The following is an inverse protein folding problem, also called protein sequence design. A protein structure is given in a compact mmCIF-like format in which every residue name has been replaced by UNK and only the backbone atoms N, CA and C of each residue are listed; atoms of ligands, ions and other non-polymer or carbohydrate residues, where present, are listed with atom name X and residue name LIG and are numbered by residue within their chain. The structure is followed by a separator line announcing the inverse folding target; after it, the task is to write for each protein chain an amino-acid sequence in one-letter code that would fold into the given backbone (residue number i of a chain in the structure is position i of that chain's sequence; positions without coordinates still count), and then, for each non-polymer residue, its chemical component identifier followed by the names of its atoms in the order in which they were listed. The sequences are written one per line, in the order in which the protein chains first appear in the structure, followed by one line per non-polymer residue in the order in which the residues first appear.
data_IF_584886716674
#
_entry.id   IF_584886716674
#
_cell.length_a   1.000
_cell.length_b   1.000
_cell.length_c   1.000
_cell.angle_alpha   90.00
_cell.angle_beta   90.00
_cell.angle_gamma   90.00
#
_symmetry.space_group_name_H-M   'P 1'
#
loop_
_entity.id
_entity.type
_entity.pdbx_description
1 polymer ?
#
# COMPACT_ATOMS: atom_id res chain seq x y z
N UNK A 1 18.18 -22.37 7.30
CA UNK A 1 18.76 -21.50 6.56
C UNK A 1 19.89 -21.04 6.78
N UNK A 2 20.88 -21.46 5.60
CA UNK A 2 22.35 -20.82 5.75
C UNK A 2 22.46 -19.56 6.32
N UNK A 3 23.73 -19.06 6.84
CA UNK A 3 23.80 -17.87 7.59
C UNK A 3 24.41 -16.68 5.83
N UNK A 4 24.47 -17.10 4.94
CA UNK A 4 24.77 -16.27 3.58
C UNK A 4 23.77 -15.66 3.04
N UNK A 5 22.20 -17.28 3.07
CA UNK A 5 21.09 -16.66 2.24
C UNK A 5 20.04 -15.93 3.64
N UNK A 6 20.21 -16.10 5.03
CA UNK A 6 19.79 -14.87 5.80
C UNK A 6 20.39 -13.56 5.59
N UNK A 7 21.99 -13.06 5.34
CA UNK A 7 22.55 -12.43 5.07
C UNK A 7 22.06 -10.81 3.49
N UNK A 8 21.50 -12.20 2.43
CA UNK A 8 21.54 -11.64 1.26
C UNK A 8 20.38 -11.13 1.35
N UNK A 9 19.41 -11.69 1.74
CA UNK A 9 17.82 -11.35 2.25
C UNK A 9 17.29 -10.42 2.85
N UNK A 10 18.30 -10.01 4.23
CA UNK A 10 18.38 -8.63 4.87
C UNK A 10 19.07 -7.69 4.03
N UNK A 11 19.96 -8.01 2.89
CA UNK A 11 20.44 -6.61 2.50
C UNK A 11 19.69 -6.28 1.47
N UNK A 12 18.57 -7.15 1.10
CA UNK A 12 17.57 -7.15 -0.55
C UNK A 12 16.00 -5.98 0.82
N UNK A 13 16.00 -6.90 1.57
CA UNK A 13 15.19 -6.00 2.35
C UNK A 13 15.61 -4.78 2.73
N UNK A 14 16.58 -4.69 3.01
CA UNK A 14 17.10 -3.32 3.58
C UNK A 14 17.03 -2.16 2.12
N UNK A 15 17.77 -2.72 0.70
CA UNK A 15 17.41 -2.07 0.05
C UNK A 15 16.02 -1.23 -0.50
N UNK A 16 15.43 -2.35 -0.47
CA UNK A 16 13.60 -2.05 -0.98
C UNK A 16 13.32 -1.13 0.17
N UNK A 17 13.40 -1.13 1.38
CA UNK A 17 12.68 -0.45 2.52
C UNK A 17 13.68 0.85 2.45
N UNK A 18 14.98 1.28 1.58
CA UNK A 18 15.07 2.11 2.01
C UNK A 18 14.83 2.90 0.30
N UNK A 19 14.74 2.29 -0.64
CA UNK A 19 14.09 2.78 -1.87
C UNK A 19 12.31 3.59 -1.28
N UNK A 20 11.58 2.66 -0.34
CA UNK A 20 10.37 2.72 -0.04
C UNK A 20 10.23 3.87 0.65
N UNK A 21 10.85 3.86 1.76
CA UNK A 21 11.10 5.21 2.61
C UNK A 21 11.53 6.74 1.34
N UNK A 22 12.53 6.21 0.49
CA UNK A 22 12.92 8.19 -0.36
C UNK A 22 11.44 7.93 -0.84
N UNK A 23 10.72 6.94 -1.86
CA UNK A 23 9.81 7.31 -2.81
C UNK A 23 8.54 7.94 -1.53
N UNK A 24 8.45 7.21 -0.82
CA UNK A 24 7.01 7.76 -0.22
C UNK A 24 7.28 8.97 0.48
N UNK A 25 8.93 9.32 1.08
CA UNK A 25 8.88 10.67 1.77
C UNK A 25 8.89 11.90 1.08
N UNK A 26 9.45 11.31 -0.57
CA UNK A 26 9.99 12.59 -1.62
C UNK A 26 8.45 13.15 -1.64
N UNK A 27 7.43 12.29 -1.82
CA UNK A 27 5.82 12.01 -2.03
C UNK A 27 5.17 13.04 -1.40
N UNK A 28 5.12 12.85 -0.14
CA UNK A 28 5.08 13.92 0.90
C UNK A 28 6.15 14.91 1.61
N UNK A 29 6.96 15.51 0.71
CA UNK A 29 7.58 16.20 0.87
C UNK A 29 7.50 17.34 0.10
N UNK A 30 7.13 16.64 -1.22
CA UNK A 30 6.98 17.77 -2.56
C UNK A 30 5.37 18.41 -1.88
N UNK A 31 4.51 17.35 -1.05
CA UNK A 31 3.21 18.21 -1.05
C UNK A 31 2.95 18.51 0.03
N UNK A 32 4.07 18.95 1.61
CA UNK A 32 3.74 19.95 2.42
C UNK A 32 4.87 21.04 1.86
N UNK A 33 6.07 20.98 0.68
CA UNK A 33 6.17 22.15 0.38
C UNK A 33 5.33 22.99 -0.27
N UNK A 34 4.41 22.30 -1.43
CA UNK A 34 3.54 22.92 -1.71
C UNK A 34 2.75 23.75 -0.55
N UNK A 35 1.72 22.69 0.35
CA UNK A 35 1.11 23.70 1.05
C UNK A 35 1.44 24.40 1.98
N UNK A 36 3.07 24.42 1.82
CA UNK A 36 3.16 25.67 2.77
C UNK A 36 3.23 27.02 2.20
N UNK A 37 3.60 26.80 0.75
CA UNK A 37 4.01 27.69 -0.86
C UNK A 37 2.28 27.96 -0.52
N UNK A 38 0.95 27.60 -0.97
CA UNK A 38 -0.12 27.99 -1.30
C UNK A 38 -1.38 27.83 0.10
N UNK A 39 -0.66 27.72 0.76
CA UNK A 39 -1.63 27.87 2.24
C UNK A 39 -2.89 26.93 1.99
N UNK A 40 -2.78 26.52 1.39
CA UNK A 40 -4.12 25.30 0.54
C UNK A 40 -3.74 23.99 0.36
N UNK A 41 -3.92 23.07 1.21
CA UNK A 41 -3.84 21.67 0.46
C UNK A 41 -4.89 20.95 -0.82
N UNK A 42 -4.25 20.46 -2.20
CA UNK A 42 -5.42 19.92 -2.95
C UNK A 42 -6.11 18.27 -2.23
N UNK A 43 -6.77 18.40 -3.05
CA UNK A 43 -7.76 17.13 -2.06
C UNK A 43 -6.66 15.38 -2.65
N UNK A 44 -6.24 15.78 -4.08
CA UNK A 44 -5.17 14.69 -4.67
C UNK A 44 -3.86 14.76 -3.40
N UNK A 45 -3.55 16.09 -3.28
CA UNK A 45 -2.34 15.47 -2.60
C UNK A 45 -2.38 15.67 -1.12
N UNK A 46 -3.72 15.99 -0.44
CA UNK A 46 -3.86 15.06 0.59
C UNK A 46 -4.14 13.56 0.73
N UNK A 47 -4.64 12.58 -0.36
CA UNK A 47 -4.98 11.47 -0.89
C UNK A 47 -3.36 10.77 -0.68
N UNK A 48 -2.23 11.64 -1.73
CA UNK A 48 -1.14 10.92 -1.64
C UNK A 48 -0.53 10.74 -0.36
N UNK A 49 -0.76 12.01 0.19
CA UNK A 49 0.27 12.85 1.76
C UNK A 49 -0.10 11.35 2.72
N UNK A 50 -1.41 10.87 2.78
CA UNK A 50 -1.89 9.79 3.95
C UNK A 50 -1.47 9.05 3.20
N UNK A 51 -1.41 8.52 2.15
CA UNK A 51 -1.14 7.15 1.80
C UNK A 51 0.50 7.27 1.46
N UNK A 52 1.49 8.37 1.67
CA UNK A 52 2.54 8.15 1.43
C UNK A 52 2.65 7.75 3.47
N UNK A 53 1.97 8.28 4.34
CA UNK A 53 2.27 8.49 5.38
C UNK A 53 2.22 6.70 6.18
N UNK A 54 0.95 6.53 5.63
CA UNK A 54 0.48 5.10 5.79
C UNK A 54 1.97 3.61 5.45
N UNK A 55 2.03 4.06 4.52
CA UNK A 55 3.27 3.15 3.66
C UNK A 55 4.52 3.22 4.24
N UNK A 56 5.10 4.77 4.86
CA UNK A 56 6.83 4.59 5.99
C UNK A 56 5.63 4.28 7.16
N UNK A 57 5.07 4.58 7.29
CA UNK A 57 4.77 3.56 9.06
C UNK A 57 4.73 1.82 8.86
N UNK A 58 3.94 1.49 7.79
CA UNK A 58 4.04 0.03 7.12
C UNK A 58 5.15 -0.47 7.48
N UNK A 59 6.01 0.19 6.53
CA UNK A 59 7.85 0.32 6.09
C UNK A 59 8.36 -0.15 7.36
N UNK A 60 8.41 0.64 8.56
CA UNK A 60 9.34 0.72 9.69
C UNK A 60 8.65 -0.22 10.64
N UNK A 61 7.05 -0.67 10.73
CA UNK A 61 6.95 -1.72 11.23
C UNK A 61 7.90 -3.03 10.82
N UNK A 62 7.64 -3.59 9.74
CA UNK A 62 8.47 -4.49 8.92
C UNK A 62 9.43 -4.46 9.17
N UNK A 63 10.25 -3.79 9.19
CA UNK A 63 11.81 -3.42 9.46
C UNK A 63 11.99 -3.97 10.85
N UNK A 64 11.18 -3.27 12.01
CA UNK A 64 11.08 -3.47 13.25
C UNK A 64 10.78 -5.11 13.30
N UNK A 65 9.83 -5.22 13.11
CA UNK A 65 9.52 -6.89 13.16
C UNK A 65 10.61 -7.76 12.82
N UNK A 66 11.19 -7.71 11.53
CA UNK A 66 12.74 -8.38 11.45
C UNK A 66 13.89 -8.21 11.93
N UNK A 67 13.73 -7.06 12.66
CA UNK A 67 15.26 -6.72 13.29
C UNK A 67 14.96 -7.45 15.04
N UNK A 68 13.86 -7.13 15.15
CA UNK A 68 13.37 -7.79 16.42
C UNK A 68 13.42 -9.66 16.76
N UNK A 69 12.74 -10.23 15.26
CA UNK A 69 12.95 -11.01 15.26
C UNK A 69 14.74 -11.70 14.68
N UNK A 70 15.34 -10.74 14.60
CA UNK A 70 16.78 -11.90 14.40
C UNK A 70 17.36 -11.37 15.19
N UNK A 71 17.61 -9.97 16.18
CA UNK A 71 18.68 -9.79 17.23
C UNK A 71 17.73 -10.05 18.69
N UNK A 72 16.65 -9.94 18.97
CA UNK A 72 16.43 -10.45 20.22
C UNK A 72 15.03 -11.39 20.04
N UNK A 73 15.37 -12.35 19.88
CA UNK A 73 14.47 -14.01 19.96
C UNK A 73 13.85 -13.62 21.16
N UNK A 74 14.70 -13.72 22.57
CA UNK A 74 14.13 -13.87 23.21
C UNK A 74 13.52 -12.77 24.37
N UNK A 75 13.32 -11.34 23.76
CA UNK A 75 12.37 -10.21 24.05
C UNK A 75 11.07 -10.90 23.17
N UNK A 76 11.44 -10.96 21.60
CA UNK A 76 10.02 -11.23 20.83
C UNK A 76 8.98 -12.74 21.76
N UNK A 77 9.41 -13.30 22.85
CA UNK A 77 9.01 -14.72 23.07
C UNK A 77 8.01 -13.69 24.78
N UNK A 78 8.49 -12.68 24.70
CA UNK A 78 7.53 -12.14 26.25
C UNK A 78 5.45 -11.51 26.04
N UNK A 79 5.59 -12.09 24.48
CA UNK A 79 4.00 -11.68 24.32
C UNK A 79 3.31 -10.24 23.97
N UNK A 80 3.34 -9.35 24.93
CA UNK A 80 3.22 -8.01 24.73
C UNK A 80 3.72 -7.11 23.33
N UNK A 81 4.76 -6.93 23.14
CA UNK A 81 5.60 -6.52 21.72
C UNK A 81 4.94 -7.22 20.88
N UNK A 82 4.89 -8.21 20.84
CA UNK A 82 4.12 -9.05 19.11
C UNK A 82 2.37 -8.89 18.78
N UNK A 83 2.10 -8.51 19.78
CA UNK A 83 0.87 -7.82 19.72
C UNK A 83 0.63 -6.97 19.14
N UNK A 84 1.83 -6.01 20.24
CA UNK A 84 1.70 -4.07 19.64
C UNK A 84 2.27 -3.88 18.01
N UNK A 85 2.46 -5.05 17.58
CA UNK A 85 3.28 -5.23 16.03
C UNK A 85 2.15 -5.88 15.19
N UNK A 86 1.57 -6.50 15.68
CA UNK A 86 0.17 -7.43 14.84
C UNK A 86 -0.73 -6.20 14.43
N UNK A 87 -1.04 -5.55 15.69
CA UNK A 87 -2.10 -4.76 15.60
C UNK A 87 -1.07 -3.09 14.73
N UNK A 88 -0.27 -2.94 14.96
CA UNK A 88 0.42 -1.79 14.17
C UNK A 88 0.48 -2.32 12.69
N UNK A 89 0.42 -3.39 12.36
CA UNK A 89 1.09 -3.92 11.42
C UNK A 89 -0.47 -3.90 10.41
N UNK A 90 -1.57 -4.65 11.11
CA UNK A 90 -2.93 -5.01 10.80
C UNK A 90 -3.34 -3.32 10.38
N UNK A 91 -3.35 -2.36 11.27
CA UNK A 91 -3.71 -0.84 11.07
C UNK A 91 -3.32 -0.34 10.01
N UNK A 92 -1.76 -0.15 9.67
CA UNK A 92 -1.19 0.16 8.31
C UNK A 92 -1.37 -0.41 7.02
N UNK A 93 -1.76 -1.87 7.41
CA UNK A 93 -2.07 -2.35 5.91
C UNK A 93 -3.45 -1.80 5.49
N UNK A 94 -4.56 -1.73 6.56
CA UNK A 94 -6.15 -1.50 6.42
C UNK A 94 -6.13 0.29 5.68
N UNK A 95 -5.24 0.64 6.42
CA UNK A 95 -5.26 2.32 5.92
C UNK A 95 -4.75 2.28 4.37
N UNK A 96 -3.55 1.92 4.08
CA UNK A 96 -3.07 1.69 2.32
C UNK A 96 -3.90 1.53 1.77
N UNK A 97 -4.68 0.26 1.80
CA UNK A 97 -5.42 -0.17 1.34
C UNK A 97 -6.71 1.12 0.88
N UNK A 98 -7.48 1.35 2.40
CA UNK A 98 -8.55 2.79 2.30
C UNK A 98 -7.79 3.47 1.34
N UNK A 99 -6.67 4.29 1.77
CA UNK A 99 -6.57 5.44 1.04
C UNK A 99 -5.73 5.39 -0.30
N UNK A 100 -5.48 4.01 -0.83
CA UNK A 100 -5.31 3.57 -1.60
C UNK A 100 -6.72 3.35 -2.80
N UNK A 101 -8.14 2.79 -1.82
CA UNK A 101 -9.10 2.64 -2.73
C UNK A 101 -9.64 4.16 -3.06
N UNK A 102 -9.86 5.08 -2.18
CA UNK A 102 -9.75 6.83 -2.14
C UNK A 102 -9.02 7.23 -3.43
N UNK A 103 -7.82 7.06 -3.84
CA UNK A 103 -7.44 7.60 -4.68
C UNK A 103 -7.99 6.44 -5.86
N UNK A 104 -8.08 5.88 -6.39
CA UNK A 104 -8.77 4.61 -7.68
C UNK A 104 -10.53 5.39 -7.46
N UNK A 105 -11.02 5.59 -6.81
CA UNK A 105 -12.33 6.80 -7.15
C UNK A 105 -12.08 8.09 -7.01
N UNK A 106 -11.38 8.93 -6.38
CA UNK A 106 -10.60 10.08 -7.14
C UNK A 106 -10.40 10.14 -8.31
N UNK A 107 -9.24 9.31 -9.27
CA UNK A 107 -9.06 9.36 -10.57
C UNK A 107 -10.12 8.59 -11.13
N UNK A 108 -11.62 7.82 -10.83
CA UNK A 108 -12.23 7.54 -11.40
C UNK A 108 -12.95 8.99 -12.14
N UNK A 109 -13.91 9.20 -10.64
CA UNK A 109 -14.34 10.59 -10.93
C UNK A 109 -14.17 11.70 -11.56
N UNK A 110 -12.33 11.88 -11.64
CA UNK A 110 -12.09 13.13 -12.20
C UNK A 110 -11.76 12.91 -13.33
N UNK A 111 -11.72 11.91 -13.87
CA UNK A 111 -10.83 11.44 -15.37
C UNK A 111 -12.71 10.73 -16.39
N UNK A 112 -13.39 9.96 -15.73
CA UNK A 112 -14.50 9.45 -16.12
C UNK A 112 -15.52 10.47 -16.10
N UNK A 113 -16.13 10.72 -17.66
CA UNK A 113 -17.26 11.61 -18.17
C UNK A 113 -18.56 10.73 -18.36
N UNK A 114 -18.93 10.94 -17.11
CA UNK A 114 -20.45 10.12 -17.03
C UNK A 114 -21.42 11.18 -16.73
N UNK A 115 -22.54 11.05 -17.78
CA UNK A 115 -23.60 11.85 -17.51
C UNK A 115 -24.89 11.30 -16.74
N UNK A 116 -24.28 11.14 -15.46
CA UNK A 116 -25.85 10.48 -14.23
C UNK A 116 -25.70 11.29 -13.38
N UNK A 117 -26.36 12.00 -12.47
CA UNK A 117 -26.94 12.90 -11.83
C UNK A 117 -26.14 12.40 -10.69
N UNK A 118 -25.77 11.19 -9.89
CA UNK A 118 -25.16 10.49 -8.90
C UNK A 118 -23.90 11.04 -9.36
N UNK A 119 -23.16 10.96 -10.16
CA UNK A 119 -22.10 10.91 -10.89
C UNK A 119 -21.82 12.41 -10.64
N UNK A 120 -21.98 13.29 -11.02
CA UNK A 120 -21.96 14.85 -11.00
C UNK A 120 -22.09 15.15 -9.79
N UNK A 121 -23.20 14.80 -8.62
CA UNK A 121 -22.76 15.42 -7.30
C UNK A 121 -21.84 14.77 -6.92
N UNK A 122 -21.63 13.63 -6.58
CA UNK A 122 -20.25 13.04 -6.19
C UNK A 122 -19.38 13.72 -6.44
N UNK A 123 -18.86 14.13 -7.55
CA UNK A 123 -17.85 14.85 -8.49
C UNK A 123 -17.60 16.57 -8.02
N UNK A 124 -18.96 17.26 -7.59
CA UNK A 124 -18.99 18.48 -7.39
C UNK A 124 -18.32 18.41 -5.85
N UNK A 125 -18.87 17.61 -4.67
CA UNK A 125 -18.91 17.56 -3.32
C UNK A 125 -17.45 16.87 -3.05
N UNK A 126 -16.88 16.06 -4.20
CA UNK A 126 -15.64 15.26 -3.54
C UNK A 126 -14.53 15.83 -3.03
N UNK A 127 -13.86 17.15 -3.63
CA UNK A 127 -12.64 18.21 -2.97
C UNK A 127 -13.30 18.00 -1.33
N UNK A 128 -14.39 18.79 -1.20
CA UNK A 128 -14.85 19.12 0.15
C UNK A 128 -14.96 17.38 1.36
N UNK A 129 -14.87 16.75 0.44
CA UNK A 129 -15.53 15.43 1.25
C UNK A 129 -14.64 14.49 1.54
N UNK A 130 -13.37 14.52 0.84
CA UNK A 130 -11.82 13.68 1.09
C UNK A 130 -11.33 14.17 2.11
N UNK A 131 -11.08 14.94 2.74
CA UNK A 131 -10.40 14.64 4.25
C UNK A 131 -11.49 13.97 5.38
N UNK A 132 -12.87 14.15 4.81
CA UNK A 132 -13.84 13.87 5.69
C UNK A 132 -13.92 12.27 5.63
N UNK A 133 -13.99 11.56 4.36
CA UNK A 133 -13.57 10.48 3.72
C UNK A 133 -12.33 9.57 4.90
N UNK A 134 -11.10 10.49 4.36
CA UNK A 134 -9.74 9.84 4.99
C UNK A 134 -9.76 9.59 6.50
N UNK A 135 -10.71 10.65 7.33
CA UNK A 135 -10.14 10.55 8.29
C UNK A 135 -10.89 9.49 8.95
N UNK A 136 -12.63 9.37 8.05
CA UNK A 136 -13.25 7.77 8.21
C UNK A 136 -12.76 6.62 7.78
N UNK A 137 -12.04 6.49 6.95
CA UNK A 137 -10.97 5.23 6.95
C UNK A 137 -9.81 5.14 7.79
N UNK A 138 -9.47 6.05 8.72
CA UNK A 138 -8.47 5.96 9.98
C UNK A 138 -9.43 5.37 10.90
N UNK A 139 -10.57 6.18 11.41
CA UNK A 139 -11.74 5.78 12.28
C UNK A 139 -12.00 4.40 11.96
N UNK A 140 -11.90 3.78 11.32
CA UNK A 140 -13.12 3.02 10.49
C UNK A 140 -11.35 1.79 10.69
N UNK A 141 -10.53 1.46 10.02
CA UNK A 141 -9.35 0.83 10.28
C UNK A 141 -8.82 0.76 11.55
N UNK A 142 -8.76 2.23 12.63
CA UNK A 142 -8.79 1.48 13.89
C UNK A 142 -9.45 0.36 14.88
N UNK A 143 -10.70 0.90 14.32
CA UNK A 143 -11.59 0.01 15.38
C UNK A 143 -11.77 -1.55 14.58
N UNK A 144 -11.65 -1.50 13.38
CA UNK A 144 -11.32 -3.49 12.59
C UNK A 144 -10.05 -3.73 13.39
N UNK A 145 -8.95 -2.92 13.91
CA UNK A 145 -7.69 -3.54 14.26
C UNK A 145 -7.67 -3.88 15.78
N UNK A 146 -8.74 -3.38 16.32
CA UNK A 146 -8.88 -3.52 17.82
C UNK A 146 -9.25 -5.00 18.29
N UNK A 147 -10.05 -6.17 17.31
CA UNK A 147 -9.64 -7.43 17.70
C UNK A 147 -8.56 -7.87 18.00
N UNK A 148 -7.52 -7.95 16.97
CA UNK A 148 -6.55 -8.56 17.03
C UNK A 148 -5.87 -8.10 18.78
N UNK A 149 -5.67 -6.94 19.06
CA UNK A 149 -4.98 -6.92 20.73
C UNK A 149 -6.19 -7.89 22.07
N UNK A 150 -7.63 -7.69 21.59
CA UNK A 150 -8.02 -8.06 22.84
C UNK A 150 -8.31 -10.00 22.28
N UNK A 151 -7.73 -10.71 21.50
CA UNK A 151 -7.68 -12.36 20.93
C UNK A 151 -6.54 -12.88 21.35
N UNK A 152 -5.56 -12.41 21.22
CA UNK A 152 -4.25 -13.01 21.45
C UNK A 152 -4.33 -13.15 23.07
N UNK A 153 -5.03 -14.10 23.28
CA UNK A 153 -5.00 -14.77 25.35
C UNK A 153 -3.50 -15.43 25.05
N UNK A 154 -3.00 -15.43 26.14
CA UNK A 154 -1.47 -14.82 26.51
C UNK A 154 -1.00 -16.73 26.55
N UNK A 155 -1.65 -17.57 26.17
CA UNK A 155 -1.84 -18.84 25.86
C UNK A 155 -1.77 -19.61 24.81
N UNK A 156 -1.95 -18.51 23.43
CA UNK A 156 -1.84 -19.06 22.16
C UNK A 156 -0.61 -19.46 21.73
N UNK A 157 0.44 -18.63 22.55
CA UNK A 157 2.28 -18.55 22.17
C UNK A 157 3.25 -19.67 23.40
N UNK A 158 2.33 -20.02 24.52
CA UNK A 158 2.66 -20.89 25.04
C UNK A 158 2.81 -22.57 24.22
N UNK A 159 2.15 -22.62 23.35
CA UNK A 159 1.62 -23.56 22.70
C UNK A 159 2.27 -23.69 21.23
N UNK A 160 2.45 -22.64 20.85
CA UNK A 160 3.67 -22.48 19.58
C UNK A 160 4.80 -23.14 19.99
N UNK A 161 5.33 -22.62 21.43
CA UNK A 161 6.92 -22.91 21.79
C UNK A 161 6.67 -24.49 22.34
N UNK A 162 5.73 -25.03 22.71
CA UNK A 162 5.21 -26.61 22.34
C UNK A 162 5.54 -27.47 21.72
N UNK A 163 5.30 -26.82 20.26
CA UNK A 163 5.52 -27.79 19.14
C UNK A 163 6.71 -28.00 18.71
N UNK A 164 7.56 -27.33 19.09
CA UNK A 164 9.16 -27.96 19.23
C UNK A 164 9.57 -29.09 19.81
N UNK A 165 8.70 -29.65 21.15
CA UNK A 165 8.72 -30.04 22.13
C UNK A 165 7.66 -31.80 22.31
N UNK A 166 6.91 -31.53 21.51
CA UNK A 166 6.28 -33.09 20.61
C UNK A 166 4.64 -33.19 21.69
N UNK A 167 3.90 -33.38 21.59
CA UNK A 167 2.03 -32.83 22.03
C UNK A 167 1.65 -31.73 21.98
N UNK A 168 0.65 -31.62 21.14
CA UNK A 168 0.02 -30.47 20.96
C UNK A 168 -0.72 -29.96 21.24
N UNK A 169 -1.42 -29.52 22.84
CA UNK A 169 -2.44 -29.54 23.63
C UNK A 169 -3.85 -29.07 22.96
N UNK A 170 -4.77 -30.12 23.26
CA UNK A 170 -6.21 -29.73 22.32
C UNK A 170 -6.81 -28.14 22.41
N UNK A 171 -6.23 -27.05 23.63
CA UNK A 171 -6.65 -26.11 23.42
C UNK A 171 -5.43 -25.60 22.60
N UNK A 172 -4.45 -25.52 22.74
CA UNK A 172 -3.47 -25.18 21.52
C UNK A 172 -4.22 -24.84 20.08
N UNK A 173 -4.96 -26.12 19.79
CA UNK A 173 -5.45 -26.30 18.21
C UNK A 173 -6.78 -25.06 18.25
N UNK A 174 -6.90 -25.00 19.36
CA UNK A 174 -8.57 -23.47 19.68
C UNK A 174 -8.48 -22.81 19.22
N UNK A 175 -7.34 -21.91 19.98
CA UNK A 175 -6.28 -21.12 19.72
C UNK A 175 -5.60 -20.49 18.42
N UNK A 176 -5.02 -21.64 17.88
CA UNK A 176 -4.62 -21.12 16.19
C UNK A 176 -6.12 -21.45 15.42
N UNK A 177 -7.09 -22.01 15.77
CA UNK A 177 -8.44 -21.84 15.03
C UNK A 177 -8.94 -20.55 15.24
N UNK A 178 -8.93 -19.67 16.35
CA UNK A 178 -9.63 -18.10 16.50
C UNK A 178 -8.54 -17.68 15.74
N UNK A 179 -7.33 -17.29 16.04
CA UNK A 179 -6.30 -16.86 15.49
C UNK A 179 -6.95 -16.66 13.80
N UNK A 180 -6.69 -17.70 13.39
CA UNK A 180 -6.86 -17.93 11.75
C UNK A 180 -8.45 -17.30 11.68
N UNK A 181 -8.67 -17.52 12.15
CA UNK A 181 -10.14 -17.14 12.06
C UNK A 181 -10.70 -15.90 12.09
N UNK A 182 -9.52 -15.23 13.06
CA UNK A 182 -9.39 -13.31 13.13
C UNK A 182 -9.22 -12.92 11.88
N UNK A 183 -8.08 -13.08 11.21
CA UNK A 183 -6.86 -12.99 9.97
C UNK A 183 -7.51 -13.13 8.60
N UNK A 184 -8.53 -14.55 8.89
CA UNK A 184 -9.40 -14.12 7.73
C UNK A 184 -10.68 -13.93 7.65
N UNK A 185 -11.35 -13.14 8.81
CA UNK A 185 -12.30 -12.62 9.03
C UNK A 185 -11.87 -10.79 8.63
N UNK A 186 -10.37 -10.25 9.13
CA UNK A 186 -9.79 -9.04 8.53
C UNK A 186 -8.99 -9.02 7.26
N UNK A 187 -8.95 -10.03 6.64
CA UNK A 187 -8.99 -10.27 5.34
C UNK A 187 -9.87 -10.36 4.33
N UNK A 188 -10.98 -10.79 4.91
CA UNK A 188 -12.31 -10.63 4.08
C UNK A 188 -13.29 -9.65 4.02
N UNK A 189 -12.96 -8.57 5.26
CA UNK A 189 -13.19 -7.25 5.49
C UNK A 189 -12.19 -5.97 4.21
N UNK A 190 -11.05 -6.74 4.08
CA UNK A 190 -10.05 -5.58 2.97
C UNK A 190 -10.29 -6.23 1.44
N UNK A 191 -11.03 -7.28 1.13
CA UNK A 191 -11.61 -7.47 0.09
C UNK A 191 -12.41 -6.49 -0.74
N UNK A 192 -13.51 -5.75 0.24
CA UNK A 192 -14.10 -4.95 -0.05
C UNK A 192 -13.59 -3.60 -0.27
N UNK A 193 -12.87 -2.86 -0.19
CA UNK A 193 -12.14 -1.53 -0.89
C UNK A 193 -11.35 -2.11 -1.93
N UNK A 194 -10.67 -3.54 -1.47
CA UNK A 194 -10.14 -4.08 -3.16
C UNK A 194 -11.13 -4.11 -4.09
N UNK A 195 -11.89 -4.47 -3.89
CA UNK A 195 -13.27 -4.69 -4.92
C UNK A 195 -14.19 -3.38 -5.79
N UNK A 196 -14.05 -2.56 -4.43
CA UNK A 196 -14.50 -1.41 -4.99
C UNK A 196 -12.99 -0.84 -5.91
N UNK A 197 -11.83 -0.32 -5.66
CA UNK A 197 -10.86 -0.17 -6.21
C UNK A 197 -10.91 -1.12 -7.88
N UNK A 198 -10.98 -2.58 -7.73
CA UNK A 198 -11.29 -2.80 -9.23
C UNK A 198 -12.03 -2.38 -9.79
N UNK A 199 -13.39 -2.17 -9.34
CA UNK A 199 -14.90 -1.53 -10.16
C UNK A 199 -14.22 -0.61 -10.66
N UNK A 200 -13.46 0.59 -9.87
CA UNK A 200 -13.51 1.93 -9.82
C UNK A 200 -12.94 2.01 -11.25
N UNK A 201 -11.34 0.82 -10.92
CA UNK A 201 -10.53 1.30 -12.47
C UNK A 201 -10.81 0.51 -13.93
N UNK A 202 -11.94 -0.61 -13.33
CA UNK A 202 -12.37 -1.01 -14.88
C UNK A 202 -13.27 -0.27 -15.42
N UNK A 203 -14.21 0.18 -15.11
CA UNK A 203 -14.87 1.38 -15.00
C UNK A 203 -14.36 2.95 -15.72
N UNK A 204 -13.23 3.33 -15.26
CA UNK A 204 -12.27 4.07 -15.83
C UNK A 204 -11.57 3.39 -17.24
N UNK A 205 -11.37 2.40 -17.04
CA UNK A 205 -10.34 1.82 -18.49
C UNK A 205 -11.72 1.72 -19.75
N UNK A 206 -12.92 1.73 -19.09
CA UNK A 206 -14.01 1.90 -20.18
C UNK A 206 -14.41 2.60 -20.70
N UNK A 207 -14.21 3.69 -19.37
CA UNK A 207 -15.00 5.25 -20.10
C UNK A 207 -14.09 6.01 -20.56
N UNK A 208 -12.47 5.93 -20.86
CA UNK A 208 -11.35 5.96 -21.74
C UNK A 208 -11.39 5.15 -23.00
N UNK A 209 -11.38 4.11 -23.03
CA UNK A 209 -11.51 3.20 -24.11
C UNK A 209 -12.70 3.70 -24.85
N UNK A 210 -14.27 3.88 -24.38
CA UNK A 210 -15.06 4.67 -25.04
C UNK A 210 -15.06 5.88 -25.88
N UNK A 211 -14.33 7.03 -24.96
CA UNK A 211 -14.12 8.41 -25.44
C UNK A 211 -12.96 8.51 -26.42
N UNK A 212 -11.83 7.74 -26.35
CA UNK A 212 -10.61 7.24 -27.35
C UNK A 212 -11.52 6.69 -28.81
N UNK A 213 -12.38 5.63 -28.56
CA UNK A 213 -13.29 5.17 -30.06
C UNK A 213 -13.82 6.28 -30.67
N UNK A 214 -14.79 6.83 -29.37
CA UNK A 214 -15.65 8.26 -29.94
C UNK A 214 -14.48 8.94 -30.93
N UNK A 215 -13.39 9.65 -29.66
CA UNK A 215 -12.65 10.69 -30.58
C UNK A 215 -11.95 10.09 -32.12
N UNK A 216 -11.43 8.69 -32.21
CA UNK A 216 -11.13 8.24 -33.61
C UNK A 216 -12.61 8.02 -34.39
N UNK A 217 -13.50 8.03 -34.41
CA UNK A 217 -14.44 7.79 -35.20
C UNK A 217 -14.92 9.43 -35.67
N UNK A 218 -14.58 10.31 -34.88
CA UNK A 218 -14.64 11.68 -35.44
C UNK A 218 -13.57 12.23 -36.07
N UNK A 219 -12.22 11.53 -36.05
CA UNK A 219 -11.14 12.25 -36.91
C UNK A 219 -10.36 11.58 -37.19
N UNK A 220 -10.41 10.78 -38.38
CA UNK A 220 -9.27 9.53 -38.83
C UNK A 220 -7.88 10.23 -39.01
N UNK A 221 -7.89 11.13 -39.59
CA UNK A 221 -6.93 11.66 -40.25
C UNK A 221 -5.41 12.33 -39.01
N UNK A 222 -5.88 12.89 -38.00
CA UNK A 222 -4.55 13.54 -37.30
C UNK A 222 -4.83 12.73 -36.16
N UNK A 223 -3.32 12.60 -36.16
CA UNK A 223 -2.92 11.97 -34.55
C UNK A 223 -2.77 13.10 -33.66
N UNK A 224 -3.97 13.53 -32.98
CA UNK A 224 -3.95 14.46 -32.21
C UNK A 224 -3.05 14.04 -30.84
N UNK A 225 -2.46 14.94 -30.46
CA UNK A 225 -1.57 15.04 -29.40
C UNK A 225 -2.09 14.94 -27.94
N UNK A 226 -3.96 15.34 -28.01
CA UNK A 226 -4.69 14.95 -27.06
C UNK A 226 -5.04 13.35 -26.81
N UNK A 227 -4.96 12.71 -27.86
CA UNK A 227 -5.09 10.64 -27.76
C UNK A 227 -4.19 10.58 -27.88
N UNK A 228 -2.83 10.86 -27.55
CA UNK A 228 -1.97 9.99 -27.13
C UNK A 228 -1.74 10.32 -26.00
N UNK A 229 -1.78 11.75 -25.20
CA UNK A 229 -2.03 11.86 -23.76
C UNK A 229 -2.79 10.89 -23.18
N UNK A 230 -4.14 10.88 -23.66
CA UNK A 230 -4.76 9.90 -23.02
C UNK A 230 -4.53 8.63 -22.98
N UNK A 231 -4.16 7.82 -24.12
CA UNK A 231 -3.46 6.49 -24.17
C UNK A 231 -2.52 6.08 -23.42
N UNK A 232 -1.76 7.81 -23.12
CA UNK A 232 -0.59 7.28 -21.98
C UNK A 232 -0.94 7.30 -20.55
N UNK A 233 -2.10 7.56 -20.13
CA UNK A 233 -2.77 8.41 -18.86
C UNK A 233 -3.87 6.85 -19.08
N UNK A 234 -4.06 5.85 -19.87
CA UNK A 234 -4.49 4.60 -20.12
C UNK A 234 -3.42 3.59 -19.45
N UNK A 235 -2.33 3.78 -20.01
CA UNK A 235 -1.10 2.48 -20.07
C UNK A 235 -1.07 2.64 -18.44
N UNK A 236 -0.67 4.13 -18.12
CA UNK A 236 -0.41 4.47 -16.39
C UNK A 236 -1.37 3.76 -15.26
N UNK A 237 -2.85 4.18 -15.51
CA UNK A 237 -3.86 3.50 -14.74
C UNK A 237 -3.64 1.80 -14.55
N UNK A 238 -3.77 0.93 -15.87
CA UNK A 238 -3.53 -0.13 -16.29
C UNK A 238 -2.38 -0.88 -15.49
N UNK A 239 -1.32 -0.45 -15.54
CA UNK A 239 0.11 -0.24 -14.81
C UNK A 239 -0.57 -0.71 -13.08
N UNK A 240 -0.68 0.97 -12.78
CA UNK A 240 -1.21 0.78 -11.43
C UNK A 240 -1.95 -0.08 -10.81
N UNK A 241 -3.25 -0.54 -11.78
CA UNK A 241 -4.31 -1.27 -11.08
C UNK A 241 -2.95 -2.67 -10.97
N UNK A 242 -2.42 -3.37 -11.59
CA UNK A 242 -2.01 -4.38 -12.02
C UNK A 242 -0.73 -4.78 -10.37
N UNK A 243 -0.07 -3.30 -10.33
CA UNK A 243 0.80 -3.54 -8.94
C UNK A 243 -0.33 -3.32 -7.51
N UNK A 244 -1.20 -2.93 -7.74
CA UNK A 244 -2.17 -2.96 -6.20
C UNK A 244 -2.93 -4.83 -6.37
N UNK A 245 -2.88 -5.11 -7.45
CA UNK A 245 -3.61 -6.30 -7.36
C UNK A 245 -2.37 -7.39 -7.07
N UNK A 246 -1.15 -7.09 -7.51
CA UNK A 246 0.27 -7.83 -7.32
C UNK A 246 0.27 -7.57 -5.70
N UNK A 247 0.03 -6.73 -4.83
CA UNK A 247 0.32 -6.56 -3.59
C UNK A 247 -0.95 -6.91 -2.92
N UNK A 248 -2.48 -6.81 -3.26
CA UNK A 248 -3.08 -7.28 -2.49
C UNK A 248 -3.03 -9.12 -2.72
N UNK A 249 -2.73 -9.49 -3.73
CA UNK A 249 -2.38 -10.79 -3.64
C UNK A 249 -1.25 -11.51 -2.97
N UNK A 250 -0.08 -10.84 -2.61
CA UNK A 250 1.17 -11.04 -2.15
C UNK A 250 0.67 -10.41 -0.35
N UNK A 251 -0.43 -10.13 -0.07
CA UNK A 251 -0.43 -10.02 1.53
C UNK A 251 -1.34 -11.04 1.40
N UNK A 252 -2.39 -11.40 0.78
CA UNK A 252 -2.86 -12.75 1.20
C UNK A 252 -2.49 -13.74 1.25
N UNK A 253 -1.40 -14.24 0.51
CA UNK A 253 -0.48 -15.17 0.09
C UNK A 253 0.62 -15.20 2.36
N UNK A 254 1.25 -13.90 2.47
CA UNK A 254 2.03 -13.80 3.50
C UNK A 254 0.87 -13.99 4.59
N UNK A 255 -0.28 -13.32 4.49
CA UNK A 255 -0.72 -13.72 6.24
C UNK A 255 -2.02 -15.38 5.64
N UNK A 256 -1.74 -16.20 4.63
CA UNK A 256 -1.70 -17.39 4.68
C UNK A 256 -1.07 -18.51 5.19
N UNK A 257 0.61 -17.74 4.61
CA UNK A 257 1.76 -18.47 5.04
C UNK A 257 2.10 -19.12 6.42
N UNK A 258 1.31 -17.87 7.07
CA UNK A 258 1.38 -18.01 8.60
C UNK A 258 0.67 -19.22 9.24
N UNK A 259 -0.44 -20.01 8.41
CA UNK A 259 -1.19 -21.17 8.64
C UNK A 259 -0.67 -22.34 8.59
N UNK A 260 0.30 -21.99 7.56
CA UNK A 260 0.66 -23.53 6.98
C UNK A 260 1.78 -24.24 7.74
N UNK A 261 1.75 -25.27 8.02
CA UNK A 261 3.00 -26.04 9.19
C UNK A 261 4.50 -26.33 8.60
N UNK A 262 4.57 -25.87 7.03
CA UNK A 262 5.45 -26.08 6.21
C UNK A 262 5.89 -24.76 5.55
N UNK A 263 7.02 -23.61 5.53
CA UNK A 263 7.71 -22.82 4.83
C UNK A 263 8.10 -21.75 5.26
N UNK A 264 9.18 -21.58 5.85
CA UNK A 264 9.89 -20.62 6.49
C UNK A 264 10.15 -19.32 4.81
N UNK A 265 10.10 -20.15 4.11
CA UNK A 265 10.74 -19.47 2.73
C UNK A 265 9.21 -18.96 2.34
N UNK A 266 7.95 -19.21 2.38
CA UNK A 266 7.11 -18.92 1.67
C UNK A 266 6.65 -17.11 2.73
N UNK A 267 7.03 -17.82 4.17
CA UNK A 267 6.55 -16.04 5.09
C UNK A 267 7.77 -15.09 4.77
N UNK A 268 9.09 -15.82 4.31
CA UNK A 268 9.88 -14.87 3.94
C UNK A 268 9.67 -14.34 2.70
N UNK A 269 9.35 -14.88 1.52
CA UNK A 269 9.07 -14.53 0.60
C UNK A 269 7.62 -14.04 0.02
N UNK A 270 6.64 -13.63 1.00
CA UNK A 270 5.41 -13.01 1.67
C UNK A 270 5.80 -12.08 2.25
N UNK A 271 6.75 -11.81 3.20
CA UNK A 271 7.24 -10.73 3.54
C UNK A 271 8.32 -9.86 2.35
N UNK A 272 9.17 -10.30 1.78
CA UNK A 272 9.58 -9.35 0.90
C UNK A 272 8.30 -9.24 0.00
N UNK A 273 7.68 -9.86 -0.74
CA UNK A 273 6.79 -9.31 -2.22
C UNK A 273 6.02 -8.11 -1.41
N UNK A 274 5.74 -8.12 0.07
CA UNK A 274 5.05 -7.37 0.75
C UNK A 274 5.93 -5.98 1.40
N UNK A 275 7.30 -6.46 1.27
CA UNK A 275 7.90 -5.14 1.21
C UNK A 275 8.47 -4.27 -0.41
N UNK A 276 8.12 -4.90 -1.17
CA UNK A 276 8.48 -4.50 -2.76
C UNK A 276 7.56 -3.82 -3.09
N UNK A 277 6.10 -4.36 -3.12
CA UNK A 277 4.92 -3.74 -3.53
C UNK A 277 4.57 -2.11 -3.15
N UNK A 278 4.71 -1.99 -2.00
CA UNK A 278 4.94 -0.26 -1.21
C UNK A 278 5.56 0.56 -1.68
N UNK A 279 7.11 -0.35 -2.27
CA UNK A 279 7.90 0.46 -2.69
C UNK A 279 7.88 1.13 -4.07
N UNK A 280 7.42 -0.13 -4.80
CA UNK A 280 7.08 -0.39 -6.30
C UNK A 280 6.03 0.69 -6.48
N UNK A 281 4.86 0.99 -6.13
CA UNK A 281 3.81 1.65 -6.22
C UNK A 281 4.10 3.38 -5.88
N UNK A 282 5.38 3.12 -4.78
CA UNK A 282 6.13 4.94 -4.81
C UNK A 282 6.91 5.22 -5.85
N UNK A 283 7.12 4.48 -6.67
CA UNK A 283 7.97 4.94 -7.61
C UNK A 283 6.93 5.05 -9.24
N UNK A 284 6.24 4.14 -8.53
CA UNK A 284 5.19 4.84 -10.19
C UNK A 284 4.38 5.88 -9.95
N UNK A 285 4.01 5.77 -8.78
CA UNK A 285 3.22 7.18 -8.26
C UNK A 285 4.26 8.29 -8.74
N UNK A 286 5.38 8.82 -8.78
CA UNK A 286 6.26 9.86 -8.88
C UNK A 286 5.84 9.60 -10.40
N UNK A 287 6.25 9.11 -10.87
CA UNK A 287 6.55 8.52 -12.63
C UNK A 287 5.22 8.91 -13.00
N UNK A 288 4.07 9.34 -12.46
CA UNK A 288 2.49 8.66 -13.40
C UNK A 288 1.90 10.51 -12.96
N UNK A 289 2.54 10.45 -11.65
CA UNK A 289 2.09 12.33 -11.72
C UNK A 289 2.90 13.35 -11.94
N UNK A 290 2.14 14.26 -13.21
CA UNK A 290 3.24 15.18 -13.76
C UNK A 290 3.85 16.16 -12.79
N UNK A 291 3.10 16.41 -11.51
CA UNK A 291 3.40 17.04 -10.34
C UNK A 291 5.07 16.82 -9.71
N UNK A 292 4.70 15.73 -9.74
CA UNK A 292 5.60 15.12 -8.93
C UNK A 292 7.14 14.19 -9.76
N UNK A 293 6.57 14.00 -11.05
CA UNK A 293 7.91 13.77 -11.60
C UNK A 293 9.01 15.44 -12.00
N UNK A 294 7.91 15.96 -12.06
CA UNK A 294 9.05 17.59 -12.33
C UNK A 294 9.26 17.87 -11.29
N UNK A 295 9.35 17.95 -10.24
CA UNK A 295 9.87 17.41 -9.17
C UNK A 295 10.96 16.82 -8.83
N UNK A 296 10.73 15.56 -9.19
CA UNK A 296 11.98 14.71 -9.19
C UNK A 296 12.83 15.32 -10.45
N UNK A 297 12.84 15.20 -11.68
CA UNK A 297 13.19 15.98 -12.31
C UNK A 297 14.36 17.20 -12.29
N UNK A 298 13.82 17.91 -11.80
CA UNK A 298 14.42 19.62 -10.96
C UNK A 298 15.27 18.95 -9.93
N UNK A 299 15.00 18.21 -8.92
CA UNK A 299 15.46 18.15 -8.03
C UNK A 299 17.23 16.97 -8.76
N UNK A 300 17.31 16.18 -9.34
CA UNK A 300 18.28 15.25 -10.32
C UNK A 300 19.15 16.12 -10.84
N UNK A 301 18.43 17.42 -11.56
CA UNK A 301 18.80 18.79 -12.23
C UNK A 301 20.01 19.29 -10.95
N UNK A 302 19.37 19.31 -10.20
CA UNK A 302 20.39 20.39 -8.72
C UNK A 302 21.36 19.37 -8.51
N UNK A 303 21.03 17.93 -8.13
CA UNK A 303 22.10 17.12 -7.82
C UNK A 303 23.35 16.73 -8.93
N UNK A 304 23.03 16.85 -10.33
CA UNK A 304 23.59 16.61 -11.42
C UNK A 304 24.97 18.19 -11.25
N UNK A 305 24.28 18.83 -11.20
CA UNK A 305 24.71 20.62 -11.02
C UNK A 305 25.83 20.63 -10.09
N UNK A 306 25.22 20.09 -8.57
CA UNK A 306 26.78 20.13 -7.57
C UNK A 306 27.70 19.29 -7.50
N UNK A 307 27.17 17.87 -8.19
CA UNK A 307 28.25 17.15 -8.59
C UNK A 307 29.75 17.70 -9.55
N UNK A 308 29.08 17.87 -10.74
CA UNK A 308 29.56 18.81 -11.93
C UNK A 308 30.31 20.16 -11.21
N UNK A 309 30.10 20.50 -10.45
CA UNK A 309 30.95 21.61 -9.39
C UNK A 309 31.98 21.01 -8.87
N UNK A 310 31.26 20.24 -7.90
CA UNK A 310 32.86 18.84 -7.04
C UNK A 310 33.86 18.38 -8.28
N UNK A 311 33.59 18.27 -9.06
CA UNK A 311 34.84 17.82 -9.57
C UNK A 311 35.15 18.98 -11.04
N UNK A 312 34.98 19.98 -10.31
CA UNK A 312 36.13 20.82 -11.24
C UNK A 312 36.45 21.91 -9.92
#
# INVERSE_FOLDING_TARGET
MSSEVQGILMLIAAGEFSLGILGNAFIGLVNCVDWIKHKKIASIDLILTSLAISRISLLCIILLDCNILVLYPDVYTGGKQMRIIDYFWTLTNHLSVWFATCLSIFYFLKIANFFHPFFLWMKWRLDSAIPRILLGCLVFSVFISLPVINNLDDDFRHCVKMKLKTNISRRCRVHKAQHASIKIRLNLLTLFPFSVSLISFLLLILSLFRHTRRMQLRAPGSRDPSTEAHVRAMKAVISFLLLFIAYYLAYLVATSSYFMPETELAVIVGELIALICPSSHSLFLILENKKLRQASLRVLWKVKYILRRRNC
#
